data_IF_346414006771
#
_entry.id   IF_346414006771
#
_cell.length_a   1.000
_cell.length_b   1.000
_cell.length_c   1.000
_cell.angle_alpha   90.00
_cell.angle_beta   90.00
_cell.angle_gamma   90.00
#
_symmetry.space_group_name_H-M   'P 1'
#
loop_
_entity.id
_entity.type
_entity.pdbx_description
1 polymer ?
#
# COMPACT_ATOMS: atom_id res chain seq x y z
N UNK A 1 32.97 -6.16 -6.89
CA UNK A 1 31.18 -6.53 -5.82
C UNK A 1 30.35 -6.71 -7.03
N UNK A 2 29.93 -7.86 -6.87
CA UNK A 2 28.82 -8.58 -7.74
C UNK A 2 27.71 -8.74 -7.33
N UNK A 3 26.68 -8.03 -7.42
CA UNK A 3 25.00 -8.23 -7.19
C UNK A 3 24.62 -8.87 -7.98
N UNK A 4 23.60 -10.44 -6.64
CA UNK A 4 22.95 -11.36 -7.09
C UNK A 4 21.54 -11.20 -6.61
N UNK A 5 20.59 -11.56 -7.27
CA UNK A 5 18.97 -10.68 -6.74
C UNK A 5 18.58 -12.46 -6.74
N UNK A 6 18.08 -12.39 -5.33
CA UNK A 6 17.12 -13.56 -4.76
C UNK A 6 15.93 -13.51 -4.72
N UNK A 7 15.57 -13.71 -4.72
CA UNK A 7 13.72 -14.50 -4.68
C UNK A 7 13.31 -14.84 -3.78
N UNK A 8 13.04 -13.87 -2.47
CA UNK A 8 12.70 -14.32 -1.46
C UNK A 8 11.26 -15.14 -0.96
N UNK A 9 10.49 -15.25 -2.05
CA UNK A 9 9.49 -15.80 -1.65
C UNK A 9 9.10 -17.00 -1.78
N UNK A 10 10.42 -17.46 -2.57
CA UNK A 10 10.46 -19.03 -2.64
C UNK A 10 10.68 -19.90 -1.78
N UNK A 11 10.83 -21.01 -1.10
CA UNK A 11 11.06 -21.86 -0.32
C UNK A 11 12.81 -22.17 -0.65
N UNK A 12 12.94 -22.17 -2.15
CA UNK A 12 14.42 -22.23 -2.49
C UNK A 12 15.42 -21.12 -2.21
N UNK A 13 14.78 -19.82 -2.55
CA UNK A 13 15.41 -18.30 -2.34
C UNK A 13 15.62 -18.11 -0.52
N UNK A 14 14.65 -18.74 -0.06
CA UNK A 14 14.82 -18.42 1.05
C UNK A 14 15.51 -19.15 2.63
N UNK A 15 15.85 -20.32 1.70
CA UNK A 15 16.62 -21.41 2.17
C UNK A 15 17.99 -20.34 1.74
N UNK A 16 18.50 -20.37 0.41
CA UNK A 16 19.72 -19.49 0.23
C UNK A 16 20.01 -18.55 0.94
N UNK A 17 19.08 -17.70 1.12
CA UNK A 17 19.34 -16.79 1.85
C UNK A 17 19.49 -16.94 3.49
N UNK A 18 19.14 -17.69 4.39
CA UNK A 18 19.19 -17.55 5.53
C UNK A 18 20.50 -19.12 5.56
N UNK A 19 21.33 -19.77 4.58
CA UNK A 19 22.74 -20.08 4.13
C UNK A 19 23.82 -18.99 4.37
N UNK A 20 23.31 -17.62 4.02
CA UNK A 20 24.54 -17.09 3.25
C UNK A 20 24.37 -15.88 4.15
N UNK A 21 23.38 -15.11 4.78
CA UNK A 21 23.38 -14.39 5.57
C UNK A 21 23.95 -13.75 6.59
N UNK A 22 24.27 -14.76 7.71
CA UNK A 22 25.73 -14.94 8.31
C UNK A 22 27.60 -14.79 7.14
N UNK A 23 26.99 -14.62 6.41
CA UNK A 23 28.93 -14.74 5.76
C UNK A 23 29.58 -13.67 5.69
N UNK A 24 30.62 -13.52 6.12
CA UNK A 24 31.11 -12.37 6.46
C UNK A 24 31.63 -11.84 5.06
N UNK A 25 31.41 -12.01 3.37
CA UNK A 25 31.71 -11.62 2.19
C UNK A 25 30.36 -11.47 1.77
N UNK A 26 29.24 -11.41 2.78
CA UNK A 26 27.66 -11.19 2.01
C UNK A 26 27.28 -10.15 2.75
N UNK A 27 26.83 -8.77 1.73
CA UNK A 27 26.16 -7.93 2.32
C UNK A 27 24.67 -7.56 1.94
N UNK A 28 23.75 -7.88 2.78
CA UNK A 28 22.28 -7.98 2.16
C UNK A 28 21.48 -6.51 2.56
N UNK A 29 21.21 -6.06 1.53
CA UNK A 29 20.75 -5.25 0.98
C UNK A 29 19.32 -5.12 1.67
N UNK A 30 18.91 -3.98 3.06
CA UNK A 30 17.46 -4.40 3.53
C UNK A 30 16.50 -3.96 2.35
N UNK A 31 15.36 -4.58 1.64
CA UNK A 31 14.25 -4.79 1.14
C UNK A 31 13.89 -3.10 1.16
N UNK A 32 13.50 -2.41 0.26
CA UNK A 32 13.04 -0.99 0.28
C UNK A 32 11.53 -1.17 0.66
N UNK A 33 11.19 -1.18 1.88
CA UNK A 33 10.03 -1.47 2.14
C UNK A 33 9.27 -0.37 1.75
N UNK A 34 8.51 0.17 0.84
CA UNK A 34 7.88 0.50 -0.11
C UNK A 34 6.68 1.19 1.49
N UNK A 35 7.02 2.47 1.18
CA UNK A 35 6.96 3.33 2.34
C UNK A 35 4.97 2.97 2.40
N UNK A 36 4.87 2.10 3.50
CA UNK A 36 3.80 1.92 3.70
C UNK A 36 1.90 2.57 3.18
N UNK A 37 1.69 2.12 2.16
CA UNK A 37 0.93 3.41 1.09
C UNK A 37 -0.10 3.45 2.29
N UNK A 38 -0.36 3.08 3.57
CA UNK A 38 -0.95 3.80 5.00
C UNK A 38 -0.81 5.41 5.09
N UNK A 39 0.42 5.89 4.72
CA UNK A 39 0.95 7.08 5.31
C UNK A 39 0.44 8.17 4.06
N UNK A 40 0.63 7.84 2.52
CA UNK A 40 -0.47 8.65 1.47
C UNK A 40 -2.15 8.40 2.02
N UNK A 41 -2.49 7.63 2.48
CA UNK A 41 -4.19 7.29 2.69
C UNK A 41 -4.38 8.11 4.03
N UNK A 42 -3.61 7.92 4.94
CA UNK A 42 -3.62 9.01 6.60
C UNK A 42 -4.08 10.08 6.14
N UNK A 43 -2.63 10.66 5.29
CA UNK A 43 -2.79 12.07 4.79
C UNK A 43 -4.34 12.20 3.97
N UNK A 44 -4.28 11.65 3.27
CA UNK A 44 -5.45 12.28 2.57
C UNK A 44 -6.60 12.58 3.58
N UNK A 45 -6.96 11.34 4.48
CA UNK A 45 -8.14 11.44 5.31
C UNK A 45 -7.93 12.49 6.01
N UNK A 46 -6.64 12.96 6.61
CA UNK A 46 -6.69 14.32 7.30
C UNK A 46 -6.56 15.62 6.72
N UNK A 47 -6.58 15.40 5.22
CA UNK A 47 -6.75 16.59 4.63
C UNK A 47 -8.39 16.75 3.85
N UNK A 48 -9.28 15.80 4.60
CA UNK A 48 -10.55 15.98 4.07
C UNK A 48 -11.14 14.72 3.35
N UNK A 49 -10.58 14.02 2.58
CA UNK A 49 -10.87 13.53 1.95
C UNK A 49 -11.85 12.62 2.50
N UNK A 50 -12.84 12.26 1.92
CA UNK A 50 -13.98 11.06 2.14
C UNK A 50 -13.51 9.94 1.16
N UNK A 51 -14.05 8.76 1.83
CA UNK A 51 -14.86 7.18 1.15
C UNK A 51 -15.42 7.67 0.18
N UNK A 52 -15.51 7.28 -1.04
CA UNK A 52 -16.17 6.74 -2.03
C UNK A 52 -17.57 6.67 -1.84
N UNK A 53 -17.28 5.25 -1.17
CA UNK A 53 -18.88 5.18 -0.20
C UNK A 53 -19.94 6.51 0.48
N UNK A 54 -19.00 7.47 1.27
CA UNK A 54 -19.45 8.04 2.04
C UNK A 54 -19.65 8.95 0.95
N UNK A 55 -19.20 9.70 -0.19
CA UNK A 55 -19.30 10.52 -1.38
C UNK A 55 -20.81 10.30 -1.87
N UNK A 56 -21.21 8.26 -2.40
CA UNK A 56 -22.12 7.95 -3.24
C UNK A 56 -23.63 7.99 -1.87
N UNK A 57 -23.33 7.85 -0.71
CA UNK A 57 -24.92 7.64 0.27
C UNK A 57 -25.42 8.74 0.38
N UNK A 58 -24.23 10.38 0.28
CA UNK A 58 -24.55 11.82 0.66
C UNK A 58 -25.41 12.27 -0.97
N UNK A 59 -24.85 11.84 -1.65
CA UNK A 59 -25.17 11.61 -3.19
C UNK A 59 -26.84 11.53 -3.34
N UNK A 60 -26.77 9.99 -3.12
CA UNK A 60 -28.07 9.46 -2.74
C UNK A 60 -29.26 9.69 -2.12
N UNK A 61 -28.89 10.49 -0.96
CA UNK A 61 -29.55 11.15 -0.21
C UNK A 61 -29.96 12.67 -0.54
N UNK A 62 -29.14 13.18 -1.30
CA UNK A 62 -29.94 14.39 -1.86
C UNK A 62 -30.43 14.15 -3.31
N UNK A 63 -30.33 13.23 -3.94
CA UNK A 63 -31.14 12.87 -5.04
C UNK A 63 -32.82 12.55 -4.14
N UNK A 64 -32.44 11.74 -3.33
CA UNK A 64 -33.86 11.52 -2.96
C UNK A 64 -34.82 12.23 -2.15
N UNK A 65 -34.14 13.13 -1.45
CA UNK A 65 -34.66 14.67 -1.61
C UNK A 65 -34.32 15.74 -2.06
N UNK A 66 -34.67 15.60 -3.43
CA UNK A 66 -34.77 16.36 -4.42
C UNK A 66 -36.18 16.55 -4.53
N UNK A 67 -36.66 17.64 -4.57
CA UNK A 67 -38.52 17.81 -5.06
C UNK A 67 -38.66 18.39 -6.24
N UNK A 68 -39.39 17.78 -7.19
CA UNK A 68 -39.60 17.88 -8.30
C UNK A 68 -39.91 19.10 -8.89
N UNK A 69 -40.25 19.80 -7.85
CA UNK A 69 -40.83 21.20 -8.31
C UNK A 69 -39.67 22.08 -8.33
N UNK A 70 -38.87 22.15 -9.48
CA UNK A 70 -38.21 23.22 -10.36
C UNK A 70 -39.25 23.84 -11.28
N UNK A 71 -40.37 24.36 -11.11
CA UNK A 71 -41.54 25.36 -12.11
C UNK A 71 -40.38 26.67 -13.16
#
# INVERSE_FOLDING_TARGET
MTTVHIEDSTPEGRWLLDLIKDHKSVTIEPKKQEAKHTDAWDKAIAEGAISADAFFDELNSRIDKWPESRA
#
